data_IF_380905309422
#
_entry.id   IF_380905309422
#
_cell.length_a   1.000
_cell.length_b   1.000
_cell.length_c   1.000
_cell.angle_alpha   90.00
_cell.angle_beta   90.00
_cell.angle_gamma   90.00
#
_symmetry.space_group_name_H-M   'P 1'
#
loop_
_entity.id
_entity.type
_entity.pdbx_description
1 polymer ?
#
# COMPACT_ATOMS: atom_id res chain seq x y z
N UNK A 1 24.91 44.99 -41.45
CA UNK A 1 23.64 44.92 -41.67
C UNK A 1 23.46 44.07 -40.47
N UNK A 2 22.24 44.52 -39.13
CA UNK A 2 21.86 43.97 -38.28
C UNK A 2 20.61 42.58 -39.28
N UNK A 3 20.52 41.38 -38.67
CA UNK A 3 19.12 40.76 -38.09
C UNK A 3 18.79 39.45 -37.49
N UNK A 4 18.83 39.83 -35.82
CA UNK A 4 17.89 39.58 -35.14
C UNK A 4 18.11 37.60 -35.13
N UNK A 5 17.79 37.57 -33.69
CA UNK A 5 17.27 36.26 -32.52
C UNK A 5 16.26 35.95 -33.24
N UNK A 6 15.75 34.85 -33.38
CA UNK A 6 14.50 34.25 -32.98
C UNK A 6 14.93 32.41 -32.07
N UNK A 7 14.07 33.12 -31.08
CA UNK A 7 13.95 31.84 -30.38
C UNK A 7 12.65 30.50 -30.75
N UNK A 8 13.27 29.47 -30.93
CA UNK A 8 11.98 28.59 -30.93
C UNK A 8 12.06 27.58 -29.70
N UNK A 9 11.48 27.63 -28.53
CA UNK A 9 10.60 27.21 -28.19
C UNK A 9 10.10 25.91 -28.75
N UNK A 10 10.18 24.87 -28.78
CA UNK A 10 9.16 23.79 -29.42
C UNK A 10 9.63 22.21 -29.39
N UNK A 11 9.20 21.46 -28.34
CA UNK A 11 8.32 20.39 -28.53
C UNK A 11 9.24 19.24 -28.79
N UNK A 12 10.40 18.36 -27.91
CA UNK A 12 10.90 16.91 -28.24
C UNK A 12 10.87 16.73 -26.44
N UNK A 13 9.48 16.25 -26.25
CA UNK A 13 9.45 14.74 -25.48
C UNK A 13 7.87 14.21 -25.55
N UNK A 14 7.47 14.19 -26.31
CA UNK A 14 6.53 13.47 -27.04
C UNK A 14 7.00 11.61 -26.60
N UNK A 15 7.05 11.37 -25.45
CA UNK A 15 7.85 9.58 -25.17
C UNK A 15 6.16 9.09 -25.90
N UNK A 16 6.51 8.75 -27.08
CA UNK A 16 5.62 7.66 -27.67
C UNK A 16 5.75 6.61 -26.30
N UNK A 17 4.56 6.35 -25.17
CA UNK A 17 4.18 5.11 -24.65
C UNK A 17 3.91 3.76 -25.94
N UNK A 18 4.90 3.48 -26.66
CA UNK A 18 4.62 2.11 -27.46
C UNK A 18 4.50 1.48 -26.19
N UNK A 19 2.97 0.88 -26.66
CA UNK A 19 2.98 -0.27 -26.09
C UNK A 19 3.64 -1.47 -25.55
N UNK A 20 3.66 -1.13 -23.96
CA UNK A 20 4.47 -1.96 -23.13
C UNK A 20 3.21 -2.41 -23.15
N UNK A 21 2.64 -4.19 -23.39
CA UNK A 21 1.65 -5.05 -22.80
C UNK A 21 0.98 -4.56 -21.23
N UNK A 22 0.54 -3.50 -21.33
CA UNK A 22 -0.29 -3.00 -20.07
C UNK A 22 -1.28 -4.00 -19.75
N UNK A 23 -0.43 -4.47 -18.19
CA UNK A 23 -1.40 -5.50 -17.55
C UNK A 23 -3.02 -5.07 -17.25
N UNK A 24 -3.55 -4.60 -18.21
CA UNK A 24 -5.55 -4.39 -18.36
C UNK A 24 -6.14 -5.02 -17.15
N UNK A 25 -6.51 -4.41 -16.17
CA UNK A 25 -7.48 -4.64 -15.28
C UNK A 25 -8.43 -4.08 -15.25
N UNK A 26 -9.52 -4.94 -15.30
CA UNK A 26 -11.13 -4.31 -15.41
C UNK A 26 -11.98 -5.18 -14.60
N UNK A 27 -12.06 -4.82 -13.00
CA UNK A 27 -13.10 -5.25 -12.55
C UNK A 27 -14.36 -5.86 -12.88
N UNK A 28 -14.70 -5.34 -13.64
CA UNK A 28 -16.15 -5.68 -14.48
C UNK A 28 -15.79 -7.11 -14.88
N UNK A 29 -14.82 -7.28 -15.60
CA UNK A 29 -14.03 -8.44 -16.35
C UNK A 29 -14.52 -9.52 -15.35
N UNK A 30 -13.30 -9.11 -13.96
CA UNK A 30 -13.58 -10.00 -12.75
C UNK A 30 -14.78 -10.68 -12.52
N UNK A 31 -15.94 -9.24 -12.58
CA UNK A 31 -17.34 -10.15 -12.29
C UNK A 31 -17.80 -11.38 -13.23
N UNK A 32 -17.22 -11.20 -14.26
CA UNK A 32 -17.90 -11.99 -15.54
C UNK A 32 -17.47 -13.64 -15.04
N UNK A 33 -15.85 -13.27 -15.22
CA UNK A 33 -15.29 -14.61 -14.26
C UNK A 33 -15.89 -14.94 -13.33
N UNK A 34 -15.77 -14.47 -12.10
CA UNK A 34 -16.41 -15.10 -10.81
C UNK A 34 -18.03 -15.56 -11.19
N UNK A 35 -18.98 -15.08 -12.19
CA UNK A 35 -19.80 -15.38 -12.16
C UNK A 35 -20.13 -17.18 -13.38
N UNK A 36 -18.90 -16.97 -14.30
CA UNK A 36 -18.71 -18.24 -15.17
C UNK A 36 -18.13 -19.36 -14.57
N UNK A 37 -17.27 -19.09 -13.61
CA UNK A 37 -16.09 -19.91 -13.02
C UNK A 37 -16.08 -20.33 -11.98
N UNK A 38 -16.47 -19.58 -10.94
CA UNK A 38 -16.06 -19.68 -9.51
C UNK A 38 -17.89 -20.42 -8.78
N UNK A 39 -18.63 -20.20 -9.74
CA UNK A 39 -20.62 -20.47 -9.45
C UNK A 39 -20.24 -22.06 -9.63
N UNK A 40 -19.27 -22.58 -10.70
CA UNK A 40 -18.99 -24.32 -10.50
C UNK A 40 -18.61 -25.13 -9.04
N UNK A 41 -18.49 -24.25 -8.20
CA UNK A 41 -18.31 -25.13 -7.04
C UNK A 41 -19.03 -23.77 -5.89
N UNK A 42 -18.85 -22.39 -6.37
CA UNK A 42 -19.56 -21.79 -5.52
C UNK A 42 -21.14 -21.08 -5.35
N UNK A 43 -22.07 -21.89 -4.59
CA UNK A 43 -23.21 -21.60 -4.08
C UNK A 43 -24.07 -20.22 -4.63
N UNK A 44 -24.77 -20.11 -4.93
CA UNK A 44 -25.26 -18.78 -4.83
C UNK A 44 -25.14 -17.92 -6.30
N UNK A 45 -25.20 -16.34 -5.80
CA UNK A 45 -25.14 -15.61 -7.00
C UNK A 45 -24.34 -13.66 -6.05
N UNK A 46 -23.77 -13.07 -7.06
CA UNK A 46 -23.19 -11.81 -6.53
C UNK A 46 -24.11 -11.21 -6.17
N UNK A 47 -25.44 -11.11 -6.48
CA UNK A 47 -26.37 -10.22 -5.48
C UNK A 47 -26.80 -10.40 -4.75
N UNK A 48 -27.08 -11.59 -4.42
CA UNK A 48 -27.48 -12.36 -2.98
C UNK A 48 -26.70 -12.90 -1.79
N UNK A 49 -25.45 -13.14 -3.28
CA UNK A 49 -24.47 -13.42 -2.13
C UNK A 49 -23.51 -14.77 -2.57
N UNK A 50 -22.38 -15.10 -2.85
CA UNK A 50 -22.11 -16.41 -3.30
C UNK A 50 -21.10 -17.17 -2.21
N UNK A 51 -21.46 -18.23 -1.56
CA UNK A 51 -21.19 -19.38 -0.75
C UNK A 51 -19.36 -18.89 -0.67
N UNK A 52 -19.15 -18.63 0.82
CA UNK A 52 -17.45 -18.45 1.12
C UNK A 52 -17.19 -16.95 0.64
N UNK A 53 -17.22 -16.52 -0.33
CA UNK A 53 -16.73 -15.71 -1.14
C UNK A 53 -16.89 -14.36 -0.96
N UNK A 54 -18.18 -14.47 -0.48
CA UNK A 54 -19.36 -12.98 0.08
C UNK A 54 -19.18 -13.03 1.45
N UNK A 55 -18.87 -13.81 2.43
CA UNK A 55 -18.67 -13.54 3.82
C UNK A 55 -17.32 -13.36 4.16
N UNK A 56 -16.40 -13.27 3.15
CA UNK A 56 -15.19 -12.49 3.62
C UNK A 56 -14.73 -11.46 2.90
N UNK A 57 -13.45 -10.55 3.19
CA UNK A 57 -13.00 -9.32 3.03
C UNK A 57 -11.87 -9.04 3.34
N UNK A 58 -10.54 -9.06 2.64
CA UNK A 58 -9.42 -8.80 2.51
C UNK A 58 -8.51 -8.14 1.80
N UNK A 59 -7.12 -8.27 1.83
CA UNK A 59 -6.48 -7.13 1.12
C UNK A 59 -6.28 -7.58 -0.30
N UNK A 60 -5.98 -6.90 -1.17
CA UNK A 60 -5.45 -7.38 -2.92
C UNK A 60 -4.47 -8.86 -2.57
N UNK A 61 -3.79 -8.56 -1.56
CA UNK A 61 -2.63 -9.70 -1.75
C UNK A 61 -3.27 -11.01 -0.77
N UNK A 62 -4.45 -10.44 -0.04
CA UNK A 62 -5.22 -12.08 0.39
C UNK A 62 -5.89 -12.50 -0.61
N UNK A 63 -6.75 -11.74 -0.79
CA UNK A 63 -7.51 -12.53 -2.20
C UNK A 63 -6.51 -13.24 -3.33
N UNK A 64 -5.44 -12.79 -3.86
CA UNK A 64 -4.72 -13.19 -4.75
C UNK A 64 -4.38 -14.85 -4.20
N UNK A 65 -3.76 -14.39 -2.70
CA UNK A 65 -3.08 -15.89 -1.60
C UNK A 65 -4.74 -16.44 -2.15
N UNK A 66 -5.84 -16.12 -1.98
CA UNK A 66 -6.78 -17.55 -1.73
C UNK A 66 -7.73 -17.63 -3.47
N UNK A 67 -7.32 -16.79 -4.45
CA UNK A 67 -7.49 -17.34 -5.93
C UNK A 67 -6.39 -18.11 -6.30
N UNK A 68 -5.37 -17.91 -6.14
CA UNK A 68 -4.14 -18.56 -5.99
C UNK A 68 -4.23 -20.13 -5.44
N UNK A 69 -4.65 -20.40 -4.15
CA UNK A 69 -5.21 -21.75 -3.51
C UNK A 69 -5.87 -22.25 -4.41
N UNK A 70 -7.12 -21.58 -4.82
CA UNK A 70 -8.12 -22.28 -6.10
C UNK A 70 -7.30 -22.78 -7.03
N UNK A 71 -6.37 -22.34 -7.91
CA UNK A 71 -5.92 -22.90 -8.92
C UNK A 71 -4.83 -23.80 -8.84
N UNK A 72 -4.47 -23.74 -7.42
CA UNK A 72 -3.22 -25.11 -7.03
C UNK A 72 -4.21 -26.24 -6.41
N UNK A 73 -5.09 -26.09 -5.60
CA UNK A 73 -5.63 -27.07 -4.66
C UNK A 73 -7.47 -27.72 -4.85
N UNK A 74 -7.51 -26.94 -6.16
CA UNK A 74 -8.37 -27.19 -6.63
C UNK A 74 -9.13 -27.13 -8.13
N UNK A 75 -8.20 -26.39 -8.91
CA UNK A 75 -7.61 -27.02 -9.97
C UNK A 75 -8.44 -25.91 -11.04
N UNK A 76 -8.70 -24.60 -10.23
CA UNK A 76 -9.47 -23.42 -10.78
C UNK A 76 -8.45 -23.15 -12.10
N UNK A 77 -8.88 -23.34 -13.14
CA UNK A 77 -9.02 -22.84 -14.27
C UNK A 77 -9.00 -21.52 -14.90
N UNK A 78 -8.14 -20.53 -14.92
CA UNK A 78 -7.93 -19.19 -15.35
C UNK A 78 -6.71 -18.44 -15.82
N UNK A 79 -6.93 -17.67 -16.79
CA UNK A 79 -5.83 -17.29 -17.13
C UNK A 79 -4.99 -15.60 -16.27
N UNK A 80 -3.83 -15.77 -16.60
CA UNK A 80 -2.96 -14.70 -15.67
C UNK A 80 -4.08 -13.18 -15.68
N UNK A 81 -4.49 -12.59 -16.50
CA UNK A 81 -5.48 -11.54 -16.94
C UNK A 81 -6.62 -11.42 -16.01
N UNK A 82 -7.62 -12.79 -16.45
CA UNK A 82 -8.85 -13.15 -15.53
C UNK A 82 -8.84 -13.15 -14.32
N UNK A 83 -7.37 -13.50 -13.33
CA UNK A 83 -6.77 -13.82 -12.00
C UNK A 83 -6.93 -12.08 -11.45
N UNK A 84 -5.96 -11.50 -12.75
CA UNK A 84 -5.61 -10.02 -11.91
C UNK A 84 -7.10 -9.18 -11.78
N UNK A 85 -8.24 -9.42 -12.84
CA UNK A 85 -9.55 -8.83 -13.04
C UNK A 85 -9.86 -9.33 -12.14
N UNK A 86 -10.16 -10.89 -11.26
CA UNK A 86 -10.53 -11.20 -10.36
C UNK A 86 -10.33 -10.78 -8.67
N UNK A 87 -8.74 -10.44 -8.54
CA UNK A 87 -8.30 -9.85 -7.58
C UNK A 87 -8.94 -8.22 -7.72
N UNK A 88 -8.88 -7.15 -8.46
CA UNK A 88 -9.36 -5.89 -8.80
C UNK A 88 -10.89 -6.26 -8.16
N UNK A 89 -11.75 -7.21 -8.85
CA UNK A 89 -13.26 -7.11 -8.51
C UNK A 89 -13.03 -7.41 -6.70
N UNK A 90 -12.84 -8.51 -6.58
CA UNK A 90 -13.00 -8.97 -5.07
C UNK A 90 -12.26 -7.69 -3.78
N UNK A 91 -11.21 -7.07 -4.31
CA UNK A 91 -10.24 -6.25 -3.36
C UNK A 91 -11.48 -5.00 -3.72
N UNK A 92 -11.87 -4.39 -4.62
CA UNK A 92 -12.59 -3.35 -4.48
C UNK A 92 -14.03 -3.09 -3.84
N UNK A 93 -14.67 -4.48 -4.18
CA UNK A 93 -16.33 -4.36 -3.33
C UNK A 93 -16.32 -5.26 -2.24
N UNK A 94 -15.07 -5.81 -1.97
CA UNK A 94 -14.92 -6.75 -0.71
C UNK A 94 -13.11 -6.80 0.47
N UNK A 95 -13.12 -5.21 0.03
CA UNK A 95 -11.38 -4.91 0.61
C UNK A 95 -11.52 -4.76 1.81
N UNK A 96 -10.83 -4.10 2.76
CA UNK A 96 -10.48 -3.84 3.95
C UNK A 96 -10.67 -1.88 4.05
N UNK A 97 -10.77 -1.71 5.19
CA UNK A 97 -10.33 0.15 5.48
C UNK A 97 -9.25 0.30 5.53
N UNK A 98 -8.86 1.52 5.37
CA UNK A 98 -7.35 1.91 5.74
C UNK A 98 -7.62 1.52 7.13
N UNK A 99 -8.10 1.75 8.07
CA UNK A 99 -7.79 1.74 9.65
C UNK A 99 -8.12 0.22 10.35
N UNK A 100 -8.90 -0.82 9.39
CA UNK A 100 -8.51 -1.72 9.06
C UNK A 100 -7.12 -2.48 8.90
N UNK A 101 -6.72 -1.94 7.70
CA UNK A 101 -5.35 -2.37 7.51
C UNK A 101 -4.18 -1.89 8.00
N UNK A 102 -4.16 -0.78 8.53
CA UNK A 102 -3.13 0.09 9.41
C UNK A 102 -2.20 -0.78 10.72
N UNK A 103 -3.03 -1.19 11.30
CA UNK A 103 -2.04 -2.32 12.57
C UNK A 103 -1.44 -2.96 11.69
N UNK A 104 -1.45 -3.62 10.39
CA UNK A 104 -1.18 -4.71 10.04
C UNK A 104 0.07 -4.67 8.76
N UNK A 105 -0.13 -3.14 8.16
CA UNK A 105 1.00 -2.84 6.87
C UNK A 105 1.69 -3.36 6.82
N UNK A 106 2.57 -3.14 7.96
CA UNK A 106 3.90 -4.14 7.45
C UNK A 106 4.31 -4.85 6.94
N UNK A 107 3.28 -5.97 7.14
CA UNK A 107 3.55 -7.53 6.33
C UNK A 107 3.25 -7.23 4.75
N UNK A 108 2.45 -6.25 4.38
CA UNK A 108 2.45 -5.87 3.31
C UNK A 108 2.98 -4.97 2.31
N UNK A 109 3.31 -4.13 3.12
CA UNK A 109 5.27 -3.26 3.17
C UNK A 109 6.21 -3.59 2.92
N UNK A 110 6.20 -5.35 3.04
CA UNK A 110 7.78 -6.25 3.31
C UNK A 110 8.61 -5.57 4.34
N UNK A 111 7.78 -4.75 5.08
CA UNK A 111 8.92 -4.22 6.51
C UNK A 111 9.63 -5.61 7.14
N UNK A 112 10.92 -5.20 6.64
CA UNK A 112 11.97 -6.39 6.99
C UNK A 112 12.12 -6.21 8.87
N UNK A 113 12.52 -7.45 9.92
CA UNK A 113 12.90 -7.85 10.86
C UNK A 113 11.30 -7.40 12.03
N UNK A 114 9.91 -7.37 11.37
CA UNK A 114 8.87 -6.88 12.34
C UNK A 114 8.43 -7.87 13.31
N UNK A 115 8.94 -7.79 14.46
CA UNK A 115 8.43 -8.92 15.80
C UNK A 115 6.86 -8.57 16.45
N UNK A 116 6.12 -9.37 15.79
CA UNK A 116 4.96 -8.97 16.79
C UNK A 116 5.18 -9.43 17.89
N UNK A 117 4.30 -8.63 18.58
CA UNK A 117 4.04 -8.08 19.97
C UNK A 117 3.24 -9.84 20.95
N UNK A 118 2.25 -10.50 20.09
CA UNK A 118 1.68 -11.62 20.80
C UNK A 118 0.69 -11.47 21.99
N UNK A 119 0.14 -10.18 21.83
CA UNK A 119 -1.03 -9.88 22.93
C UNK A 119 -1.85 -10.73 23.34
N UNK A 120 -2.67 -11.32 22.51
CA UNK A 120 -3.45 -12.81 23.15
C UNK A 120 -2.45 -13.99 22.93
N UNK A 121 -2.38 -14.29 24.26
CA UNK A 121 -1.50 -15.75 24.58
C UNK A 121 -1.91 -16.68 23.71
N UNK A 122 -3.31 -16.86 23.73
CA UNK A 122 -3.94 -18.29 22.87
C UNK A 122 -3.92 -17.91 21.45
N UNK A 123 -4.23 -16.67 21.26
CA UNK A 123 -4.34 -16.86 19.35
C UNK A 123 -2.65 -17.11 19.24
N UNK A 124 -1.90 -16.43 19.60
CA UNK A 124 -0.21 -16.79 19.62
C UNK A 124 0.29 -17.97 19.24
N UNK A 125 0.03 -19.03 20.66
CA UNK A 125 0.10 -20.05 20.43
C UNK A 125 -0.58 -21.33 19.37
N UNK A 126 -2.24 -20.55 19.70
CA UNK A 126 -3.11 -21.42 18.35
C UNK A 126 -3.05 -21.27 16.75
N UNK A 127 -2.82 -19.84 16.21
CA UNK A 127 -2.48 -19.51 14.99
C UNK A 127 -1.45 -18.78 14.27
N UNK A 128 -0.81 -18.43 15.36
CA UNK A 128 0.48 -17.35 14.57
C UNK A 128 1.82 -18.09 14.74
N UNK A 129 2.13 -19.47 15.15
CA UNK A 129 3.09 -20.20 15.92
C UNK A 129 3.95 -20.28 13.87
N UNK A 130 2.72 -20.50 12.49
CA UNK A 130 3.39 -20.78 11.48
C UNK A 130 3.25 -19.91 10.53
N UNK A 131 2.16 -18.54 10.97
CA UNK A 131 2.82 -17.84 10.24
C UNK A 131 2.17 -16.20 10.77
N UNK A 132 2.46 -14.89 10.27
CA UNK A 132 2.59 -13.68 10.98
C UNK A 132 0.53 -13.92 11.58
N UNK A 133 0.68 -12.97 12.95
CA UNK A 133 -0.86 -12.51 13.39
C UNK A 133 -1.41 -11.40 12.50
N UNK A 134 -0.75 -10.66 11.74
CA UNK A 134 -1.07 -9.72 10.04
C UNK A 134 -2.05 -10.83 9.23
N UNK A 135 -1.46 -11.86 9.25
CA UNK A 135 -2.40 -12.58 8.05
C UNK A 135 -3.73 -13.29 8.34
N UNK A 136 -4.14 -12.90 9.49
CA UNK A 136 -5.46 -13.26 10.35
C UNK A 136 -5.88 -11.37 10.35
N UNK A 137 -5.38 -10.76 11.31
CA UNK A 137 -5.88 -9.47 11.33
C UNK A 137 -5.99 -8.65 9.89
N UNK A 138 -5.20 -9.15 8.80
CA UNK A 138 -5.95 -8.12 7.40
C UNK A 138 -6.98 -8.86 6.59
N UNK A 139 -7.60 -9.78 7.66
CA UNK A 139 -9.51 -10.05 6.99
C UNK A 139 -10.85 -9.89 8.18
N UNK A 140 -11.70 -9.71 7.37
CA UNK A 140 -12.44 -10.04 8.24
C UNK A 140 -13.55 -10.95 7.53
N UNK A 141 -14.12 -11.66 8.82
CA UNK A 141 -15.40 -12.32 8.71
C UNK A 141 -16.08 -13.17 9.55
N UNK A 142 -17.58 -13.89 9.06
CA UNK A 142 -18.02 -14.29 9.91
C UNK A 142 -17.78 -15.50 10.73
N UNK A 143 -18.39 -15.66 11.71
CA UNK A 143 -17.93 -16.76 12.97
C UNK A 143 -17.84 -17.98 11.62
N UNK A 144 -18.95 -18.26 10.93
CA UNK A 144 -19.11 -19.60 10.01
C UNK A 144 -17.85 -19.53 9.23
N UNK A 145 -16.93 -18.52 8.37
CA UNK A 145 -16.20 -18.35 7.93
C UNK A 145 -14.84 -18.54 8.52
N UNK A 146 -14.75 -18.01 9.82
CA UNK A 146 -14.02 -18.69 10.58
C UNK A 146 -14.03 -20.41 11.48
N UNK A 147 -14.87 -20.05 11.44
CA UNK A 147 -14.94 -22.29 11.96
C UNK A 147 -14.59 -22.82 10.64
N UNK A 148 -14.94 -22.34 9.70
CA UNK A 148 -14.54 -22.95 8.42
C UNK A 148 -13.53 -23.04 8.05
N UNK A 149 -12.40 -21.69 8.09
CA UNK A 149 -11.26 -21.59 8.27
C UNK A 149 -10.54 -22.57 9.20
N UNK A 150 -10.93 -22.72 10.17
CA UNK A 150 -9.93 -23.81 11.07
C UNK A 150 -10.24 -25.45 10.13
N UNK A 151 -11.39 -25.71 10.26
CA UNK A 151 -11.45 -27.10 9.74
C UNK A 151 -10.98 -26.66 8.38
N UNK A 152 -10.52 -26.16 7.45
CA UNK A 152 -9.52 -26.00 6.35
C UNK A 152 -8.18 -26.12 7.03
N UNK A 153 -7.70 -25.64 8.08
CA UNK A 153 -6.35 -25.82 8.45
C UNK A 153 -5.96 -27.73 9.01
N UNK A 154 -6.87 -27.87 9.57
CA UNK A 154 -6.60 -29.31 10.21
C UNK A 154 -6.92 -30.24 8.85
N UNK A 155 -7.90 -30.02 8.36
CA UNK A 155 -7.95 -30.87 6.78
C UNK A 155 -6.57 -30.93 5.90
N UNK A 156 -6.24 -29.63 5.65
CA UNK A 156 -5.24 -29.65 5.06
C UNK A 156 -3.40 -29.68 5.25
N UNK A 157 -3.60 -29.65 6.50
CA UNK A 157 -2.33 -29.92 7.30
C UNK A 157 -2.22 -31.21 8.16
N UNK A 158 -2.73 -32.46 7.75
CA UNK A 158 -2.69 -33.47 8.63
C UNK A 158 -2.23 -33.45 9.82
N UNK A 159 -0.89 -33.07 10.11
CA UNK A 159 0.06 -33.34 10.75
C UNK A 159 -0.36 -32.11 11.77
N UNK A 160 -0.86 -30.82 11.48
CA UNK A 160 -0.91 -29.77 12.18
C UNK A 160 -1.15 -29.80 14.19
N UNK A 161 -2.06 -30.70 14.29
CA UNK A 161 -2.52 -30.81 15.61
C UNK A 161 -1.70 -31.95 16.43
N UNK A 162 -0.69 -32.53 15.82
CA UNK A 162 0.89 -33.04 16.26
C UNK A 162 1.93 -32.41 16.75
N UNK A 163 2.07 -30.83 16.10
CA UNK A 163 2.81 -30.20 16.34
C UNK A 163 2.96 -29.35 17.75
N UNK A 164 3.88 -28.76 18.07
CA UNK A 164 4.16 -27.90 19.06
C UNK A 164 3.33 -26.91 19.50
N UNK A 165 2.42 -26.79 20.89
CA UNK A 165 1.27 -26.00 20.76
C UNK A 165 -0.06 -26.33 20.32
N UNK A 166 0.04 -27.39 19.69
CA UNK A 166 -1.52 -28.19 18.93
C UNK A 166 -1.07 -29.44 20.24
N UNK A 167 -0.52 -30.46 20.01
CA UNK A 167 -0.55 -31.55 20.21
C UNK A 167 -0.45 -31.80 22.08
N UNK A 168 -0.49 -30.75 23.19
CA UNK A 168 -0.57 -30.47 24.26
C UNK A 168 -1.87 -30.09 24.77
N UNK A 169 -3.40 -30.28 24.12
CA UNK A 169 -4.71 -29.39 24.04
C UNK A 169 -5.34 -30.65 23.20
N UNK A 170 -6.55 -30.31 23.16
CA UNK A 170 -7.95 -30.13 22.65
C UNK A 170 -7.46 -29.14 21.57
N UNK A 171 -6.93 -29.56 20.22
CA UNK A 171 -6.71 -28.09 19.89
C UNK A 171 -7.94 -27.66 18.81
N UNK A 172 -8.58 -28.56 18.59
CA UNK A 172 -9.72 -28.53 18.04
C UNK A 172 -11.07 -28.37 18.55
N UNK A 173 -11.37 -28.36 19.81
CA UNK A 173 -11.91 -28.15 20.33
C UNK A 173 -12.54 -26.67 20.70
N UNK A 174 -10.55 -26.06 21.37
CA UNK A 174 -10.26 -25.06 21.75
C UNK A 174 -10.04 -23.85 20.73
N UNK A 175 -9.94 -24.62 19.70
CA UNK A 175 -10.16 -23.60 18.09
C UNK A 175 -11.69 -23.32 17.83
N UNK A 176 -12.38 -24.06 18.07
CA UNK A 176 -13.93 -23.74 17.58
C UNK A 176 -14.39 -22.45 18.85
N UNK A 177 -14.53 -23.70 20.18
CA UNK A 177 -14.91 -23.05 20.96
C UNK A 177 -14.01 -21.49 21.62
N UNK A 178 -13.28 -21.12 21.47
CA UNK A 178 -12.44 -20.03 21.98
C UNK A 178 -12.02 -19.23 21.31
N UNK A 179 -11.45 -19.72 20.03
CA UNK A 179 -10.46 -19.02 19.25
C UNK A 179 -11.64 -18.46 17.87
N UNK A 180 -12.74 -19.34 17.39
CA UNK A 180 -13.53 -18.54 16.37
C UNK A 180 -14.35 -17.25 17.31
N UNK A 181 -14.55 -17.57 18.60
CA UNK A 181 -15.44 -16.42 18.91
C UNK A 181 -14.17 -15.22 19.16
N UNK A 182 -13.36 -15.41 19.62
CA UNK A 182 -12.27 -14.37 19.85
C UNK A 182 -12.06 -13.64 18.22
N UNK A 183 -11.56 -14.52 17.22
CA UNK A 183 -12.05 -14.31 15.77
C UNK A 183 -13.30 -13.25 14.86
N UNK A 184 -13.80 -13.66 15.59
CA UNK A 184 -15.62 -12.66 15.13
C UNK A 184 -15.62 -11.62 15.71
N UNK A 185 -15.53 -11.59 17.30
CA UNK A 185 -15.28 -10.48 18.21
C UNK A 185 -14.19 -9.12 17.37
N UNK A 186 -13.20 -9.99 17.25
CA UNK A 186 -12.36 -9.09 16.70
C UNK A 186 -11.70 -8.46 15.40
N UNK A 187 -12.15 -9.83 14.42
CA UNK A 187 -12.08 -9.47 12.64
C UNK A 187 -13.21 -10.27 12.24
N UNK A 188 -14.57 -9.71 13.29
CA UNK A 188 -15.85 -9.78 12.49
C UNK A 188 -16.01 -9.07 11.22
N UNK A 189 -16.96 -9.77 10.14
CA UNK A 189 -17.62 -8.65 8.40
C UNK A 189 -17.69 -7.91 8.74
N UNK A 190 -17.96 -7.21 9.69
CA UNK A 190 -18.73 -5.78 10.67
C UNK A 190 -19.41 -5.31 8.98
N UNK A 191 -20.16 -5.97 8.48
CA UNK A 191 -20.93 -5.28 7.23
C UNK A 191 -21.63 -3.74 7.46
N UNK A 192 -22.30 -3.70 8.20
CA UNK A 192 -22.76 -2.15 8.28
C UNK A 192 -21.58 -0.84 8.44
N UNK A 193 -20.62 -1.45 8.97
CA UNK A 193 -19.06 -0.61 9.53
C UNK A 193 -18.86 -0.63 8.06
N UNK A 194 -18.60 -1.23 7.48
CA UNK A 194 -17.94 -1.81 5.79
C UNK A 194 -18.78 -0.42 4.99
N UNK A 195 -20.14 -0.82 4.84
CA UNK A 195 -21.29 -0.17 3.89
C UNK A 195 -20.73 1.64 3.80
N UNK A 196 -20.92 1.79 5.78
CA UNK A 196 -20.75 2.83 5.74
C UNK A 196 -19.21 3.81 5.56
N UNK A 197 -18.58 2.91 5.20
CA UNK A 197 -17.04 3.31 4.72
C UNK A 197 -17.16 3.51 3.43
N UNK A 198 -18.14 2.55 2.62
CA UNK A 198 -18.18 2.87 1.05
C UNK A 198 -18.73 3.88 0.78
N UNK A 199 -19.88 3.96 1.86
CA UNK A 199 -20.27 5.28 1.28
C UNK A 199 -20.07 6.83 1.37
N UNK A 200 -19.05 6.63 2.74
CA UNK A 200 -18.22 7.76 2.65
C UNK A 200 -16.99 8.02 1.74
N UNK A 201 -16.74 7.08 0.65
CA UNK A 201 -16.11 7.22 -0.78
C UNK A 201 -16.80 7.46 -1.43
N UNK A 202 -18.13 7.40 -2.47
CA UNK A 202 -19.05 7.98 -2.77
C UNK A 202 -18.43 8.72 -3.94
N UNK A 203 -18.15 10.13 -2.97
CA UNK A 203 -17.42 11.11 -4.47
C UNK A 203 -16.30 11.19 -3.34
N UNK A 204 -15.21 10.35 -3.40
CA UNK A 204 -13.95 10.46 -3.34
C UNK A 204 -13.52 10.50 -4.47
N UNK A 205 -12.79 11.43 -5.29
CA UNK A 205 -11.60 11.20 -6.52
C UNK A 205 -9.88 11.34 -5.42
N UNK A 206 -9.83 10.15 -6.68
CA UNK A 206 -8.36 9.88 -6.09
C UNK A 206 -7.14 11.06 -6.63
N UNK A 207 -6.81 11.45 -5.44
CA UNK A 207 -5.44 12.58 -5.80
C UNK A 207 -4.17 11.44 -7.19
N UNK A 208 -4.13 12.49 -7.99
CA UNK A 208 -3.04 12.10 -9.51
C UNK A 208 -1.71 12.55 -9.35
N UNK A 209 -2.05 13.68 -7.79
CA UNK A 209 -0.25 14.26 -7.93
C UNK A 209 0.36 14.07 -6.11
N UNK A 210 1.16 13.76 -5.78
CA UNK A 210 1.49 13.75 -4.62
C UNK A 210 3.25 14.00 -4.64
N UNK A 211 3.41 14.64 -3.84
CA UNK A 211 4.97 14.82 -3.05
C UNK A 211 4.73 14.43 -1.82
N UNK A 212 5.92 13.44 -1.77
CA UNK A 212 6.96 12.42 -0.65
C UNK A 212 8.00 12.52 -0.59
N UNK A 213 8.20 12.67 0.92
CA UNK A 213 9.20 12.03 1.50
C UNK A 213 9.44 10.70 1.95
N UNK A 214 10.67 10.70 1.57
CA UNK A 214 11.26 9.21 1.92
C UNK A 214 12.72 9.06 2.79
N UNK A 215 13.03 7.48 3.00
CA UNK A 215 14.19 7.08 3.89
C UNK A 215 14.62 6.14 3.00
N UNK A 216 16.15 5.72 2.75
CA UNK A 216 16.61 4.48 2.36
C UNK A 216 17.84 4.44 3.34
N UNK A 217 17.23 3.15 3.96
CA UNK A 217 18.63 2.81 4.66
C UNK A 217 19.80 2.82 4.21
N UNK A 218 21.49 3.24 4.78
CA UNK A 218 22.45 3.43 4.16
C UNK A 218 22.20 4.20 3.19
N UNK A 219 21.47 4.61 2.27
CA UNK A 219 21.52 6.04 1.09
C UNK A 219 20.68 7.08 2.06
N UNK A 220 19.73 7.29 2.97
CA UNK A 220 19.48 8.47 3.05
C UNK A 220 17.81 9.09 2.72
N UNK A 221 18.03 10.26 3.30
CA UNK A 221 16.58 11.26 2.74
C UNK A 221 16.46 10.99 1.54
N UNK A 222 14.86 11.27 1.22
CA UNK A 222 14.78 11.43 -0.35
C UNK A 222 13.61 12.38 -0.65
N UNK A 223 13.30 13.12 -1.33
CA UNK A 223 11.76 13.69 -2.10
C UNK A 223 11.50 13.07 -3.05
N UNK A 224 10.38 12.86 -3.45
CA UNK A 224 9.81 12.84 -4.25
C UNK A 224 8.60 13.25 -5.28
N UNK A 225 8.26 13.41 -6.55
CA UNK A 225 7.08 13.68 -6.95
C UNK A 225 6.33 12.44 -7.75
N UNK A 226 5.61 12.21 -7.41
CA UNK A 226 4.66 11.05 -8.26
C UNK A 226 3.90 11.48 -8.59
N UNK A 227 3.47 10.70 -10.15
CA UNK A 227 2.28 11.36 -10.71
C UNK A 227 1.20 10.25 -11.47
N UNK A 228 0.32 9.83 -11.40
CA UNK A 228 -0.60 8.71 -11.80
C UNK A 228 -1.31 9.21 -13.19
N UNK A 229 -1.52 8.67 -14.52
CA UNK A 229 -1.95 9.37 -15.95
C UNK A 229 -2.83 8.15 -15.99
N UNK A 230 -4.58 7.94 -16.46
CA UNK A 230 -5.19 7.25 -16.45
C UNK A 230 -5.15 6.55 -17.83
N UNK A 231 -4.89 5.18 -17.18
CA UNK A 231 -4.88 4.06 -18.83
C UNK A 231 -6.24 4.47 -19.29
N UNK A 232 -6.20 3.79 -20.61
CA UNK A 232 -7.58 3.00 -20.84
C UNK A 232 -8.53 1.63 -20.52
N UNK A 233 -7.79 1.17 -19.05
CA UNK A 233 -8.57 0.48 -18.24
C UNK A 233 -8.32 0.88 -16.54
N UNK A 234 -8.54 0.19 -15.97
CA UNK A 234 -8.33 0.74 -14.68
C UNK A 234 -6.91 0.64 -13.95
N UNK A 235 -6.37 0.75 -14.63
CA UNK A 235 -4.57 0.76 -14.30
C UNK A 235 -4.14 2.41 -14.26
N UNK A 236 -3.14 2.64 -14.15
CA UNK A 236 -2.25 4.29 -14.15
C UNK A 236 -0.96 4.08 -14.92
N UNK A 237 -0.82 4.85 -15.65
CA UNK A 237 0.32 4.81 -15.83
C UNK A 237 1.00 5.83 -14.68
N UNK A 238 2.53 5.69 -14.17
CA UNK A 238 2.97 6.12 -12.93
C UNK A 238 4.73 7.07 -13.33
N UNK A 239 4.57 7.76 -13.11
CA UNK A 239 5.70 8.55 -13.45
C UNK A 239 6.27 8.85 -11.60
N UNK A 240 7.14 8.46 -11.53
CA UNK A 240 8.29 9.16 -10.11
C UNK A 240 9.35 9.34 -10.31
N UNK A 241 10.00 11.04 -9.82
CA UNK A 241 11.01 11.95 -9.55
C UNK A 241 11.32 11.91 -8.69
N UNK A 242 12.72 11.46 -7.79
CA UNK A 242 13.11 11.28 -6.85
C UNK A 242 14.48 12.09 -6.30
N UNK A 243 15.05 12.90 -5.63
CA UNK A 243 16.09 13.13 -5.15
C UNK A 243 16.70 13.26 -3.87
N UNK A 244 17.51 12.44 -3.65
CA UNK A 244 17.99 12.12 -2.65
C UNK A 244 18.73 13.30 -1.76
N UNK A 245 18.88 13.39 -0.52
CA UNK A 245 20.05 15.09 0.08
C UNK A 245 21.10 14.35 -0.48
N UNK A 246 21.80 13.46 -1.20
CA UNK A 246 23.39 13.23 -1.41
C UNK A 246 23.26 13.74 -2.69
N UNK A 247 22.53 13.91 -3.21
CA UNK A 247 22.09 14.89 -4.80
C UNK A 247 21.94 13.93 -5.66
N UNK A 248 21.76 12.28 -5.77
CA UNK A 248 21.42 11.33 -6.62
C UNK A 248 20.09 11.09 -6.98
N UNK A 249 19.71 12.06 -8.25
CA UNK A 249 18.36 12.07 -8.98
C UNK A 249 18.36 10.67 -9.42
N UNK A 250 16.84 10.39 -9.75
CA UNK A 250 16.07 9.47 -10.65
C UNK A 250 14.81 9.54 -11.34
N UNK A 251 14.28 9.33 -12.16
CA UNK A 251 13.10 9.44 -12.68
C UNK A 251 12.81 7.88 -13.50
N UNK A 252 11.88 7.94 -13.28
CA UNK A 252 11.29 6.35 -13.98
C UNK A 252 9.86 6.64 -14.23
N UNK A 253 8.97 5.42 -15.33
CA UNK A 253 7.93 5.08 -15.37
C UNK A 253 7.57 3.63 -14.72
N UNK A 254 6.62 3.42 -14.22
CA UNK A 254 5.92 2.15 -14.49
C UNK A 254 4.16 2.19 -14.41
N UNK A 255 3.81 1.40 -13.58
CA UNK A 255 2.67 0.88 -13.76
C UNK A 255 1.39 0.62 -12.24
N UNK A 256 0.52 1.46 -11.98
CA UNK A 256 -0.02 1.44 -10.68
C UNK A 256 -1.52 1.13 -11.30
N UNK A 257 -2.01 0.00 -10.06
CA UNK A 257 -3.59 0.12 -9.80
C UNK A 257 -3.93 0.35 -8.29
N UNK A 258 -4.96 0.56 -8.32
CA UNK A 258 -5.31 1.07 -7.34
C UNK A 258 -6.75 0.58 -6.56
N UNK A 259 -7.05 -0.29 -5.70
CA UNK A 259 -7.34 -1.13 -5.03
C UNK A 259 -9.01 -0.54 -4.00
N UNK A 260 -10.03 -0.36 -4.15
CA UNK A 260 -10.90 -0.12 -2.77
C UNK A 260 -10.55 2.07 -2.81
N UNK A 261 -10.18 2.44 -3.85
CA UNK A 261 -9.45 3.78 -3.99
C UNK A 261 -8.31 3.74 -2.58
N UNK A 262 -8.17 2.91 -2.05
CA UNK A 262 -7.06 3.45 -1.35
C UNK A 262 -5.53 2.74 -0.94
N UNK A 263 -6.02 1.41 -1.72
CA UNK A 263 -5.03 0.84 -1.90
C UNK A 263 -3.76 0.87 -3.16
N UNK A 264 -3.13 1.47 -2.93
CA UNK A 264 -2.07 1.78 -4.53
C UNK A 264 -1.53 0.34 -4.39
N UNK A 265 -0.75 -0.31 -5.73
CA UNK A 265 0.00 -1.20 -5.68
C UNK A 265 0.80 -0.38 -6.91
N UNK A 266 2.30 -0.88 -6.92
CA UNK A 266 2.90 0.09 -8.20
C UNK A 266 4.32 -0.97 -8.74
N UNK A 267 4.43 -0.95 -10.00
CA UNK A 267 5.73 -1.81 -10.37
C UNK A 267 6.51 -0.35 -11.42
N UNK A 268 7.15 -0.50 -11.32
CA UNK A 268 8.67 0.15 -11.77
C UNK A 268 10.24 -0.63 -11.90
N UNK A 269 10.88 0.15 -12.81
CA UNK A 269 12.18 -0.56 -12.85
C UNK A 269 13.29 1.06 -12.60
N UNK A 270 14.23 0.46 -11.65
CA UNK A 270 15.46 1.71 -12.04
C UNK A 270 16.56 0.67 -11.71
N UNK A 271 17.40 1.27 -12.83
CA UNK A 271 18.85 0.91 -13.50
C UNK A 271 18.92 -0.91 -13.86
N UNK A 272 17.86 -1.51 -14.33
CA UNK A 272 17.61 -2.44 -14.28
C UNK A 272 17.04 -3.26 -13.15
N UNK A 273 16.85 -2.72 -11.99
CA UNK A 273 16.34 -3.12 -10.46
C UNK A 273 14.82 -3.26 -10.76
N UNK A 274 14.18 -4.02 -10.69
CA UNK A 274 12.54 -4.19 -10.32
C UNK A 274 12.23 -3.76 -8.76
N UNK A 275 11.32 -2.61 -8.79
CA UNK A 275 10.70 -2.16 -7.91
C UNK A 275 9.59 -2.64 -7.72
N UNK A 276 8.47 -2.77 -6.18
CA UNK A 276 7.39 -2.41 -5.87
C UNK A 276 7.17 -1.49 -5.23
N UNK A 277 6.24 -0.94 -5.01
CA UNK A 277 6.07 0.10 -4.40
C UNK A 277 4.46 -0.08 -3.87
N UNK A 278 4.10 -0.15 -2.47
CA UNK A 278 2.85 -0.55 -1.92
C UNK A 278 2.64 0.79 -0.95
N UNK A 279 1.09 1.07 -1.38
CA UNK A 279 1.21 2.77 -0.73
C UNK A 279 0.05 2.46 -0.10
N UNK A 280 -0.62 3.22 1.36
CA UNK A 280 -2.02 2.92 1.78
C UNK A 280 -2.92 4.49 1.86
N UNK A 281 -3.22 4.53 1.27
CA UNK A 281 -3.86 6.47 1.38
C UNK A 281 -4.90 6.50 2.12
N UNK A 282 -5.02 7.31 3.02
CA UNK A 282 -5.80 8.11 3.83
C UNK A 282 -6.71 8.64 3.25
N UNK A 283 -8.37 8.96 2.31
CA UNK A 283 -8.92 9.43 2.19
C UNK A 283 -10.11 10.89 2.92
N UNK A 284 -9.49 10.85 3.72
CA UNK A 284 -10.21 11.88 4.74
C UNK A 284 -9.30 12.98 4.68
N UNK A 285 -7.72 12.48 4.55
CA UNK A 285 -6.59 13.51 4.79
C UNK A 285 -6.01 13.67 3.35
N UNK A 286 -6.45 12.78 2.45
CA UNK A 286 -5.34 13.42 0.85
C UNK A 286 -3.78 12.59 1.65
N UNK A 287 -3.62 12.08 2.13
CA UNK A 287 -2.69 11.59 2.93
C UNK A 287 -2.21 9.90 2.49
N UNK A 288 -0.86 9.48 2.45
CA UNK A 288 -0.36 8.46 2.05
C UNK A 288 0.98 7.77 2.55
N UNK A 289 1.22 6.96 3.09
CA UNK A 289 2.16 6.13 3.84
C UNK A 289 2.59 4.61 3.25
N UNK A 290 3.56 4.23 2.97
CA UNK A 290 3.78 2.90 2.77
C UNK A 290 5.32 2.50 2.34
N UNK A 291 5.65 1.43 1.44
CA UNK A 291 7.14 1.04 1.10
C UNK A 291 7.60 0.77 -0.08
N UNK A 292 8.03 1.48 -0.66
CA UNK A 292 8.83 1.00 -1.59
C UNK A 292 10.11 -0.26 -1.84
N UNK A 293 10.22 -1.11 -2.45
CA UNK A 293 10.78 -2.17 -2.21
C UNK A 293 11.81 -2.77 -3.53
N UNK A 294 13.23 -3.56 -3.69
CA UNK A 294 12.86 -4.43 -4.58
C UNK A 294 12.51 -5.61 -4.57
N UNK A 295 11.73 -5.99 -5.74
CA UNK A 295 11.37 -7.47 -6.20
C UNK A 295 11.80 -8.60 -5.41
N UNK A 296 13.46 -9.29 -5.67
CA UNK A 296 13.81 -10.24 -5.09
C UNK A 296 14.63 -9.99 -3.86
N UNK A 297 14.49 -8.52 -3.47
CA UNK A 297 15.40 -8.32 -1.74
C UNK A 297 14.19 -7.28 -1.42
N UNK A 298 13.06 -7.72 -0.84
CA UNK A 298 12.28 -6.79 -0.50
C UNK A 298 12.74 -6.23 0.77
N UNK A 299 13.94 -6.29 1.38
CA UNK A 299 14.82 -6.15 2.44
C UNK A 299 15.16 -4.84 2.25
N UNK A 300 16.00 -4.70 1.17
CA UNK A 300 15.86 -3.52 0.19
C UNK A 300 14.93 -2.15 -0.15
N UNK A 301 15.11 -1.31 0.62
CA UNK A 301 13.75 -0.63 0.29
C UNK A 301 13.49 0.66 1.16
N UNK A 302 12.67 1.72 1.22
CA UNK A 302 12.40 2.73 1.13
C UNK A 302 10.90 3.08 1.82
N UNK A 303 10.67 3.53 3.14
CA UNK A 303 9.67 4.20 3.63
C UNK A 303 9.51 5.46 3.00
N UNK A 304 7.99 5.49 2.91
CA UNK A 304 7.81 6.69 2.51
C UNK A 304 6.47 7.36 3.05
N UNK A 305 6.41 9.11 3.32
CA UNK A 305 4.82 9.65 3.45
C UNK A 305 4.87 10.53 2.63
N UNK A 306 3.67 11.06 2.59
CA UNK A 306 2.99 12.15 1.57
C UNK A 306 1.83 12.65 1.39
N UNK A 307 1.67 13.69 0.56
CA UNK A 307 0.47 14.49 0.63
C UNK A 307 0.09 14.49 -0.84
N UNK A 308 -1.07 15.00 -1.10
CA UNK A 308 -1.87 15.32 -2.56
C UNK A 308 -1.34 16.83 -2.89
N UNK A 309 -0.18 16.92 -3.83
CA UNK A 309 0.57 17.85 -4.13
C UNK A 309 0.18 19.30 -4.18
N UNK A 310 -1.09 19.59 -4.98
CA UNK A 310 -1.64 20.23 -5.37
C UNK A 310 -2.82 20.73 -4.22
N UNK A 311 -2.40 19.99 -3.39
CA UNK A 311 -3.10 20.54 -2.05
C UNK A 311 -3.67 22.11 -1.45
N UNK A 312 -4.83 22.43 -0.95
CA UNK A 312 -4.43 24.29 -0.81
C UNK A 312 -4.24 24.10 0.80
N UNK A 313 -3.88 22.85 1.56
CA UNK A 313 -4.08 23.05 3.16
C UNK A 313 -2.57 22.91 3.11
N UNK A 314 -2.01 23.68 4.08
CA UNK A 314 -0.69 23.94 4.42
C UNK A 314 -0.22 22.63 5.55
N UNK A 315 0.44 22.20 4.99
CA UNK A 315 0.86 20.64 5.67
C UNK A 315 2.49 20.58 5.18
N UNK A 316 2.86 20.48 6.44
CA UNK A 316 4.52 19.96 6.53
C UNK A 316 4.42 18.30 6.71
N UNK A 317 5.10 17.85 5.54
CA UNK A 317 5.25 16.41 5.26
C UNK A 317 6.32 15.92 6.39
N UNK A 318 7.62 16.61 6.21
CA UNK A 318 9.23 16.39 6.74
C UNK A 318 9.46 17.18 6.48
N UNK A 319 10.38 16.75 7.71
CA UNK A 319 12.06 17.92 7.64
C UNK A 319 13.25 17.10 7.62
N UNK A 320 14.53 17.41 6.94
CA UNK A 320 15.61 16.49 6.80
C UNK A 320 16.82 17.65 6.71
N UNK A 321 17.74 17.30 6.90
CA UNK A 321 17.60 15.71 8.09
C UNK A 321 17.08 16.38 9.65
N UNK A 322 17.08 15.55 10.23
CA UNK A 322 15.92 15.43 11.52
C UNK A 322 16.76 15.97 12.68
N UNK A 323 18.22 16.33 12.56
CA UNK A 323 18.91 17.20 13.48
C UNK A 323 20.09 17.72 12.55
N UNK A 324 20.59 18.90 13.61
CA UNK A 324 21.29 19.58 13.06
C UNK A 324 22.54 19.55 14.37
N UNK A 325 24.38 19.62 14.15
CA UNK A 325 25.17 19.47 15.14
C UNK A 325 25.30 20.73 14.79
N UNK A 326 25.50 21.18 16.62
CA UNK A 326 25.56 22.45 17.21
C UNK A 326 26.77 23.10 16.89
N UNK A 327 26.76 24.35 16.49
CA UNK A 327 27.88 24.89 15.98
C UNK A 327 28.11 24.72 14.47
N UNK A 328 27.66 23.70 13.79
CA UNK A 328 28.03 23.79 12.07
C UNK A 328 26.85 23.69 11.25
N UNK A 329 27.06 24.48 10.20
CA UNK A 329 26.50 24.36 9.13
C UNK A 329 25.90 23.16 8.74
N UNK A 330 24.41 23.37 7.82
CA UNK A 330 23.88 22.09 7.48
C UNK A 330 22.92 23.06 6.45
N UNK A 331 22.51 21.97 5.42
CA UNK A 331 21.31 22.13 4.48
C UNK A 331 20.07 21.48 4.81
N UNK A 332 18.92 22.46 5.41
CA UNK A 332 17.90 21.57 5.46
C UNK A 332 16.72 21.98 4.21
N UNK A 333 16.29 20.53 4.43
CA UNK A 333 14.73 20.96 3.41
C UNK A 333 13.45 20.56 4.24
N UNK A 334 12.75 21.22 4.33
CA UNK A 334 11.19 20.90 4.88
C UNK A 334 10.30 20.62 3.42
N UNK A 335 9.68 19.93 3.31
CA UNK A 335 8.78 19.13 2.26
C UNK A 335 7.28 19.38 2.77
N UNK A 336 6.64 19.46 2.10
CA UNK A 336 4.74 19.67 2.58
C UNK A 336 4.27 20.54 0.72
N UNK A 337 2.73 20.79 1.54
CA UNK A 337 1.81 21.27 1.10
C UNK A 337 1.73 22.74 1.00
N UNK A 338 1.28 23.56 0.10
CA UNK A 338 1.23 24.90 -0.26
C UNK A 338 1.96 25.97 1.12
N UNK A 339 3.07 25.74 1.37
CA UNK A 339 4.16 25.97 1.66
C UNK A 339 4.88 27.73 1.32
N UNK A 340 3.83 28.80 1.79
CA UNK A 340 3.24 30.02 1.07
C UNK A 340 3.68 31.10 2.53
N UNK A 341 4.93 32.05 2.29
CA UNK A 341 5.01 32.81 3.46
C UNK A 341 6.02 32.56 4.41
N UNK A 342 6.58 33.07 4.86
CA UNK A 342 8.41 33.06 5.86
C UNK A 342 8.31 31.68 6.78
N UNK A 343 9.31 31.40 6.69
CA UNK A 343 9.76 30.17 7.50
C UNK A 343 10.64 30.33 8.71
N UNK A 344 9.56 30.18 10.23
CA UNK A 344 9.93 30.72 11.54
C UNK A 344 10.43 29.40 11.69
N UNK A 345 11.97 29.53 12.14
CA UNK A 345 13.06 27.99 13.09
C UNK A 345 13.01 28.77 14.33
N UNK A 346 13.34 27.53 15.18
CA UNK A 346 13.78 27.87 16.65
C UNK A 346 14.65 28.20 16.25
N UNK A 347 15.09 29.33 17.76
CA UNK A 347 16.05 30.49 18.51
C UNK A 347 17.41 29.35 18.04
N UNK A 348 17.48 28.13 17.99
CA UNK A 348 18.85 27.70 17.98
C UNK A 348 19.06 27.72 16.60
N UNK A 349 18.48 27.57 15.91
CA UNK A 349 18.77 27.60 13.96
C UNK A 349 18.57 29.02 13.63
N UNK A 350 19.83 29.46 12.76
CA UNK A 350 19.82 30.85 12.33
C UNK A 350 19.86 30.43 10.47
N UNK A 351 19.04 31.13 10.24
CA UNK A 351 18.66 30.93 8.73
C UNK A 351 20.26 31.80 7.79
N UNK A 352 21.20 30.73 7.07
CA UNK A 352 21.98 31.40 6.73
C UNK A 352 21.65 31.76 5.11
N UNK A 353 20.96 31.33 4.55
CA UNK A 353 20.34 31.48 3.19
C UNK A 353 19.35 30.37 2.91
N UNK A 354 18.29 31.17 2.00
CA UNK A 354 17.62 30.09 1.08
C UNK A 354 17.54 29.76 -0.01
N UNK A 355 18.38 28.89 -0.30
CA UNK A 355 18.39 27.97 -1.44
C UNK A 355 17.56 27.67 -2.32
N UNK A 356 15.82 27.50 -2.01
CA UNK A 356 14.85 26.80 -2.58
C UNK A 356 13.88 27.39 -1.62
N UNK A 357 12.51 28.06 -2.52
CA UNK A 357 11.33 28.50 -1.89
C UNK A 357 10.30 27.77 -2.47
N UNK A 358 9.35 27.03 -2.96
CA UNK A 358 8.19 26.38 -3.83
C UNK A 358 7.23 25.81 -2.35
N UNK A 359 6.09 25.87 -3.16
CA UNK A 359 4.75 25.60 -2.50
C UNK A 359 4.76 23.94 -2.08
N UNK A 360 5.88 23.53 -2.43
CA UNK A 360 6.17 21.82 -1.92
C UNK A 360 7.27 21.62 -1.07
N UNK A 361 8.38 22.28 -1.62
CA UNK A 361 9.41 22.01 -0.61
C UNK A 361 10.70 23.43 -0.39
N UNK A 362 10.86 24.00 0.59
CA UNK A 362 11.57 24.69 0.86
C UNK A 362 13.00 24.28 1.34
N UNK A 363 14.03 25.23 0.99
CA UNK A 363 15.53 24.60 1.22
C UNK A 363 16.70 25.87 1.82
N UNK A 364 16.91 25.43 3.09
CA UNK A 364 17.58 26.35 3.77
C UNK A 364 18.87 25.90 4.15
N UNK A 365 20.13 26.85 3.74
CA UNK A 365 21.27 26.50 4.92
C UNK A 365 21.21 27.40 5.64
N UNK A 366 21.36 26.51 7.11
CA UNK A 366 21.22 27.09 8.57
C UNK A 366 22.39 26.90 9.43
N UNK A 367 22.66 27.31 10.09
CA UNK A 367 23.86 27.37 11.30
C UNK A 367 23.17 26.76 12.57
N UNK A 368 23.05 25.88 13.48
CA UNK A 368 22.52 25.90 14.75
C UNK A 368 23.84 26.13 15.99
N UNK A 369 23.38 27.24 16.94
CA UNK A 369 23.51 27.66 17.69
C UNK A 369 24.71 27.08 18.37
N UNK A 370 25.68 27.33 18.89
CA UNK A 370 26.16 26.53 20.02
C UNK A 370 25.91 27.23 21.42
N UNK A 371 24.93 26.47 22.38
CA UNK A 371 24.70 26.90 23.67
C UNK A 371 25.92 27.62 24.84
#
# INVERSE_FOLDING_TARGET
>A
MNYKRLSKFGMKSLVLLAALPLFAVDAQKGKEVIESKCIACHTGDLKEGLSRISDQRKTPEGWYMTVKRMQREHGLSITKAEETDVIKYLADYQGLTPDEIKPYSYVLDKKPNVQEEGKDELLTQMCVRCHSEARIGLQRRTANEWNSLVNYHVAQFPSFEVQAQARDRDWFGVAQNEVVPYLEENFGKDKEKFEKYKKSLKNYELPKKWIISGHTPIIGDFTANLTLMKSADESYGMLIDYKYANGKEYKTTGVAIVYGKTELRASFEVNGVKYRQILHIDPKTNTLEGRMFEVLHPENGSTLVGKEKDSKETTLVSVYPKAVKAGEKSTISIVGTNLVGDVKLPSSLKVLKTIKHTNNEIVLDVIAHME
#
